data_IF_229452418070
#
_entry.id   IF_229452418070
#
_cell.length_a   1.000
_cell.length_b   1.000
_cell.length_c   1.000
_cell.angle_alpha   90.00
_cell.angle_beta   90.00
_cell.angle_gamma   90.00
#
_symmetry.space_group_name_H-M   'P 1'
#
loop_
_entity.id
_entity.type
_entity.pdbx_description
1 polymer ?
#
# COMPACT_ATOMS: atom_id res chain seq x y z
N UNK A 1 -24.30 8.37 1.79
CA UNK A 1 -23.66 8.11 -0.15
C UNK A 1 -22.92 7.12 -0.45
N UNK A 2 -24.09 5.61 -1.36
CA UNK A 2 -23.24 4.70 -1.41
C UNK A 2 -22.11 4.98 -2.10
N UNK A 3 -20.93 3.95 -1.14
CA UNK A 3 -19.44 3.49 -1.73
C UNK A 3 -19.39 2.96 -3.85
N UNK A 4 -20.66 2.75 -4.11
CA UNK A 4 -20.69 2.32 -6.07
C UNK A 4 -20.20 3.29 -6.91
N UNK A 5 -19.78 4.39 -6.71
CA UNK A 5 -19.62 5.41 -7.69
C UNK A 5 -18.17 5.67 -7.77
N UNK A 6 -17.33 5.18 -6.69
CA UNK A 6 -16.07 5.38 -6.58
C UNK A 6 -15.27 4.09 -7.34
N UNK A 7 -13.98 4.74 -7.88
CA UNK A 7 -12.84 4.22 -8.51
C UNK A 7 -12.29 2.93 -7.44
N UNK A 8 -12.63 3.57 -5.65
CA UNK A 8 -11.70 2.78 -5.09
C UNK A 8 -12.55 1.33 -4.98
N UNK A 9 -13.86 0.76 -5.74
CA UNK A 9 -14.38 -0.44 -4.83
C UNK A 9 -13.53 -1.50 -6.18
N UNK A 10 -12.43 -1.45 -6.75
CA UNK A 10 -11.92 -2.07 -7.37
C UNK A 10 -10.99 -2.85 -6.19
N UNK A 11 -10.68 -2.00 -5.33
CA UNK A 11 -9.67 -2.71 -4.13
C UNK A 11 -10.34 -3.39 -3.19
N UNK A 12 -11.72 -3.81 -3.32
CA UNK A 12 -12.64 -3.90 -2.53
C UNK A 12 -12.80 -5.27 -2.77
N UNK A 13 -13.13 -5.46 -4.08
CA UNK A 13 -13.17 -6.47 -4.93
C UNK A 13 -12.34 -7.42 -5.02
N UNK A 14 -10.92 -6.83 -5.15
CA UNK A 14 -9.44 -7.05 -5.44
C UNK A 14 -9.58 -8.17 -3.80
N UNK A 15 -9.90 -7.24 -2.96
CA UNK A 15 -9.07 -7.87 -0.88
C UNK A 15 -9.93 -8.85 -1.44
N UNK A 16 -11.48 -9.01 -1.59
CA UNK A 16 -12.29 -10.02 -1.40
C UNK A 16 -12.01 -11.51 -2.18
N UNK A 17 -11.92 -10.63 -3.20
CA UNK A 17 -11.82 -12.06 -4.42
C UNK A 17 -10.26 -13.07 -3.71
N UNK A 18 -8.99 -12.85 -3.44
CA UNK A 18 -7.88 -12.95 -2.54
C UNK A 18 -8.30 -13.41 -1.42
N UNK A 19 -9.33 -13.27 -0.30
CA UNK A 19 -10.04 -13.76 0.51
C UNK A 19 -10.44 -15.32 0.49
N UNK A 20 -11.30 -15.22 -0.64
CA UNK A 20 -11.89 -16.36 -1.00
C UNK A 20 -10.76 -17.16 -1.84
N UNK A 21 -9.82 -17.01 -2.68
CA UNK A 21 -8.84 -18.02 -2.56
C UNK A 21 -8.12 -18.22 -1.73
N UNK A 22 -7.93 -17.38 -0.39
CA UNK A 22 -6.82 -18.02 0.70
C UNK A 22 -7.48 -18.95 0.83
N UNK A 23 -9.01 -18.89 1.50
CA UNK A 23 -9.46 -20.04 2.03
C UNK A 23 -9.69 -21.55 1.44
N UNK A 24 -9.11 -21.73 0.29
CA UNK A 24 -9.39 -22.99 -0.48
C UNK A 24 -7.10 -23.55 -0.16
N UNK A 25 -6.55 -22.66 0.46
CA UNK A 25 -5.04 -22.66 0.09
C UNK A 25 -4.71 -22.79 1.76
N UNK A 26 -3.73 -23.59 2.34
CA UNK A 26 -2.65 -23.44 3.40
C UNK A 26 -1.81 -22.61 3.10
N UNK A 27 -1.79 -22.13 2.01
CA UNK A 27 -0.06 -20.69 1.97
C UNK A 27 -1.01 -19.27 2.24
N UNK A 28 0.05 -18.17 2.47
CA UNK A 28 -0.07 -17.05 2.95
C UNK A 28 -0.19 -16.08 1.78
N UNK A 29 -0.98 -14.69 1.88
CA UNK A 29 -0.85 -14.23 0.67
C UNK A 29 -1.33 -13.06 1.28
N UNK A 30 -0.43 -12.20 0.38
CA UNK A 30 -0.39 -10.83 1.05
C UNK A 30 -0.71 -10.15 -0.34
N UNK A 31 -1.86 -9.20 -0.33
CA UNK A 31 -2.82 -8.47 -1.22
C UNK A 31 -1.67 -7.11 -0.70
N UNK A 32 -1.08 -7.07 -2.27
CA UNK A 32 0.25 -5.70 -2.19
C UNK A 32 -0.49 -4.76 -3.03
N UNK A 33 -0.74 -3.34 -2.83
CA UNK A 33 -1.16 -2.20 -3.47
C UNK A 33 -0.44 -0.25 -3.45
N UNK A 34 -0.68 -0.29 -4.34
CA UNK A 34 -0.51 1.72 -4.51
C UNK A 34 -0.90 2.53 -3.03
N UNK A 35 -0.55 3.41 -3.56
CA UNK A 35 -0.91 4.99 -2.74
C UNK A 35 -2.28 5.00 -2.90
N UNK A 36 -3.33 4.62 -3.83
CA UNK A 36 -4.31 4.92 -3.73
C UNK A 36 -5.32 3.66 -3.29
N UNK A 37 -4.50 2.77 -2.65
CA UNK A 37 -5.67 1.74 -1.75
C UNK A 37 -5.32 2.04 -0.46
N UNK A 38 -4.55 3.01 0.08
CA UNK A 38 -4.93 3.55 1.53
C UNK A 38 -5.97 4.43 1.74
N UNK A 39 -6.82 3.31 2.03
CA UNK A 39 -8.09 4.13 2.21
C UNK A 39 -8.50 3.02 3.54
N UNK A 40 -9.07 3.71 4.28
CA UNK A 40 -9.74 3.51 6.05
C UNK A 40 -10.21 1.88 6.16
N UNK A 41 -11.37 2.05 4.88
CA UNK A 41 -12.34 0.84 4.77
C UNK A 41 -11.91 -0.42 4.26
N UNK A 42 -11.02 -0.34 3.83
CA UNK A 42 -9.96 -1.69 3.18
C UNK A 42 -9.39 -2.07 4.27
N UNK A 43 -8.52 -1.34 5.37
CA UNK A 43 -8.24 -2.03 6.31
C UNK A 43 -9.79 -2.31 7.35
N UNK A 44 -10.66 -1.95 7.30
CA UNK A 44 -11.93 -2.26 7.82
C UNK A 44 -12.46 -3.92 7.35
N UNK A 45 -12.17 -4.01 6.08
CA UNK A 45 -12.37 -5.16 5.75
C UNK A 45 -11.43 -6.22 6.29
N UNK A 46 -10.43 -5.65 6.10
CA UNK A 46 -9.25 -6.79 6.63
C UNK A 46 -9.28 -7.67 8.22
N UNK A 47 -9.77 -6.55 8.96
CA UNK A 47 -10.59 -6.72 10.07
C UNK A 47 -11.66 -7.58 10.37
N UNK A 48 -12.60 -7.44 9.48
CA UNK A 48 -13.87 -8.13 8.86
C UNK A 48 -13.44 -9.44 8.62
N UNK A 49 -12.77 -9.78 7.75
CA UNK A 49 -12.39 -10.78 7.17
C UNK A 49 -11.91 -12.37 8.18
N UNK A 50 -11.42 -11.61 9.58
CA UNK A 50 -10.92 -12.41 10.43
C UNK A 50 -9.90 -12.87 9.92
N UNK A 51 -9.92 -14.59 10.98
CA UNK A 51 -8.69 -15.46 10.71
C UNK A 51 -8.69 -15.69 9.86
N UNK A 52 -7.12 -16.18 9.10
CA UNK A 52 -6.61 -16.49 7.95
C UNK A 52 -6.64 -15.43 6.68
N UNK A 53 -7.48 -14.27 6.73
CA UNK A 53 -7.40 -12.91 5.97
C UNK A 53 -5.60 -13.26 5.13
N UNK A 54 -5.80 -12.21 3.91
CA UNK A 54 -4.75 -12.38 3.49
C UNK A 54 -4.03 -10.69 3.83
N UNK A 55 -2.79 -10.82 4.42
CA UNK A 55 -2.45 -9.86 5.08
C UNK A 55 -1.80 -8.92 4.06
N UNK A 56 -2.00 -7.63 4.28
CA UNK A 56 -1.74 -6.21 3.30
C UNK A 56 -0.34 -5.67 3.22
N UNK A 57 0.00 -4.96 2.00
CA UNK A 57 0.94 -3.94 1.95
C UNK A 57 0.69 -2.83 1.35
N UNK A 58 0.26 -2.07 1.90
CA UNK A 58 0.01 -0.52 0.95
C UNK A 58 1.34 0.35 1.03
N UNK A 59 0.80 0.57 0.21
CA UNK A 59 2.10 1.80 0.70
C UNK A 59 0.95 3.52 0.78
N UNK A 60 1.21 3.39 2.09
CA UNK A 60 0.66 4.77 2.97
C UNK A 60 0.63 6.39 1.67
N UNK A 61 -0.18 7.11 2.08
CA UNK A 61 -0.59 7.78 1.17
C UNK A 61 -0.94 9.21 2.24
N UNK A 62 -1.91 9.09 3.16
CA UNK A 62 -2.63 9.89 4.63
C UNK A 62 -1.79 9.67 5.62
N UNK A 63 -1.35 10.84 6.09
CA UNK A 63 -0.94 10.79 7.98
C UNK A 63 -2.31 10.43 8.76
N UNK A 64 -2.08 9.27 9.41
CA UNK A 64 -2.84 8.94 10.10
C UNK A 64 -2.23 9.05 11.84
N UNK A 65 -3.52 8.93 12.48
CA UNK A 65 -3.43 8.99 13.85
C UNK A 65 -3.36 7.73 14.10
N UNK A 66 -2.35 7.46 15.39
CA UNK A 66 -1.60 6.46 15.86
C UNK A 66 -2.35 6.51 17.35
N UNK A 67 -2.29 5.15 18.03
CA UNK A 67 -2.83 4.97 19.38
C UNK A 67 -2.26 5.50 20.43
N UNK A 68 -1.98 6.05 21.61
CA UNK A 68 -1.57 6.50 22.43
C UNK A 68 -1.07 8.08 22.18
N UNK A 69 -0.89 8.43 20.80
CA UNK A 69 -1.04 9.81 20.58
C UNK A 69 -0.05 10.32 19.32
N UNK A 70 -0.79 11.56 18.64
CA UNK A 70 0.57 11.50 17.60
C UNK A 70 0.54 10.96 16.19
N UNK A 71 0.92 11.44 14.92
CA UNK A 71 0.66 11.23 13.85
C UNK A 71 2.00 10.37 13.01
N UNK A 72 1.81 8.96 12.57
CA UNK A 72 2.34 8.03 11.98
C UNK A 72 3.45 8.10 11.22
N UNK A 73 3.84 10.10 10.56
CA UNK A 73 5.03 10.10 9.71
C UNK A 73 5.92 10.77 11.06
N UNK A 74 5.75 11.66 11.71
CA UNK A 74 6.28 11.80 12.84
C UNK A 74 6.63 11.17 13.60
N UNK A 75 6.03 9.85 13.98
CA UNK A 75 6.55 8.77 14.68
C UNK A 75 7.16 8.12 14.46
N UNK A 76 7.31 7.37 13.17
CA UNK A 76 8.23 6.76 12.28
C UNK A 76 9.65 7.28 11.89
N UNK A 77 9.41 9.48 12.12
CA UNK A 77 10.99 9.46 12.44
C UNK A 77 11.60 9.34 13.67
N UNK A 78 10.71 9.22 14.38
CA UNK A 78 11.38 9.12 15.89
C UNK A 78 12.41 7.98 16.25
N UNK A 79 12.17 6.84 15.46
CA UNK A 79 12.50 5.67 15.63
C UNK A 79 13.95 4.96 14.98
N UNK A 80 14.69 4.55 15.25
CA UNK A 80 16.27 4.47 14.47
C UNK A 80 16.03 3.40 13.25
N UNK A 81 16.55 3.37 12.44
CA UNK A 81 16.84 2.79 11.32
C UNK A 81 16.94 0.77 11.95
N UNK A 82 16.12 0.39 11.13
CA UNK A 82 16.47 -1.26 11.37
C UNK A 82 17.80 -1.99 10.79
N UNK A 83 17.39 -1.49 9.98
CA UNK A 83 18.89 -1.54 8.79
C UNK A 83 18.48 -0.48 7.71
N UNK A 84 19.84 -0.65 6.57
CA UNK A 84 19.95 -0.15 5.67
C UNK A 84 20.64 -0.38 4.40
N UNK A 85 19.95 -0.59 3.48
CA UNK A 85 20.04 -1.58 1.93
C UNK A 85 20.41 -0.47 0.66
N UNK A 86 21.30 -0.91 0.06
CA UNK A 86 21.31 -0.53 -1.88
C UNK A 86 20.77 -0.68 -2.53
N UNK A 87 19.46 0.14 -3.10
CA UNK A 87 19.15 -0.22 -4.94
C UNK A 87 19.38 0.00 -5.46
N UNK A 88 19.59 -0.78 -6.89
CA UNK A 88 20.24 -0.15 -8.22
C UNK A 88 18.76 0.27 -8.89
N UNK A 89 18.15 1.24 -9.03
CA UNK A 89 17.42 2.09 -9.99
C UNK A 89 17.58 2.00 -11.43
N UNK A 90 17.61 0.90 -12.27
CA UNK A 90 17.66 0.93 -13.28
C UNK A 90 17.12 1.84 -14.48
N UNK A 91 18.01 3.15 -15.06
CA UNK A 91 17.61 4.05 -15.74
C UNK A 91 16.45 3.52 -17.38
N UNK A 92 15.47 4.42 -16.93
CA UNK A 92 14.03 4.06 -17.84
C UNK A 92 15.01 4.07 -18.87
N UNK A 93 14.72 3.44 -20.36
CA UNK A 93 15.13 3.85 -21.50
C UNK A 93 14.25 4.64 -22.32
N UNK A 94 14.46 6.20 -22.37
CA UNK A 94 13.60 7.06 -22.77
C UNK A 94 13.93 6.16 -24.72
N UNK A 95 12.43 6.36 -24.90
CA UNK A 95 11.77 6.03 -26.28
C UNK A 95 12.68 7.12 -26.89
N UNK A 96 13.51 7.42 -27.98
CA UNK A 96 14.11 8.21 -28.96
C UNK A 96 13.75 9.78 -28.53
N UNK A 97 14.36 10.39 -28.87
CA UNK A 97 14.15 11.71 -29.57
C UNK A 97 13.85 12.91 -28.21
N UNK A 98 15.02 13.89 -27.71
CA UNK A 98 14.21 14.91 -27.25
C UNK A 98 15.89 15.09 -26.15
N UNK A 99 17.03 15.77 -26.80
CA UNK A 99 17.68 16.33 -25.91
C UNK A 99 16.90 17.77 -25.02
N UNK A 100 17.43 18.46 -23.98
CA UNK A 100 18.67 19.14 -23.21
C UNK A 100 18.41 19.54 -21.84
N UNK A 101 19.36 19.12 -21.37
CA UNK A 101 20.07 19.28 -19.41
C UNK A 101 19.20 20.29 -18.81
N UNK A 102 20.08 20.50 -17.85
CA UNK A 102 20.02 20.78 -16.17
C UNK A 102 19.75 19.94 -15.43
N UNK A 103 20.43 19.73 -14.23
CA UNK A 103 21.17 19.67 -13.05
C UNK A 103 20.15 20.99 -12.22
N UNK A 104 19.92 20.51 -10.90
CA UNK A 104 20.67 19.54 -9.58
C UNK A 104 19.72 19.47 -8.60
N UNK A 105 19.43 18.25 -7.33
CA UNK A 105 19.67 18.45 -6.36
C UNK A 105 20.31 19.03 -5.24
#
# INVERSE_FOLDING_TARGET
>A
MSIEHKESVKWFEGYRAVCEFAKESDSKYIYICDREADIFELFQEYVDAGENAPDMLIRANRERKIEGGGCSWSYLETLEPADTYTITVPRKKEGGEGSNNRTSI
#
